data_IF_913924746381
#
_entry.id   IF_913924746381
#
_cell.length_a   1.000
_cell.length_b   1.000
_cell.length_c   1.000
_cell.angle_alpha   90.00
_cell.angle_beta   90.00
_cell.angle_gamma   90.00
#
_symmetry.space_group_name_H-M   'P 1'
#
loop_
_entity.id
_entity.type
_entity.pdbx_description
1 polymer ?
#
# COMPACT_ATOMS: atom_id res chain seq x y z
N UNK A 1 -6.23 9.93 -33.76
CA UNK A 1 -6.09 8.36 -33.25
C UNK A 1 -7.38 7.88 -32.45
N UNK A 2 -7.41 6.79 -32.27
CA UNK A 2 -7.92 6.18 -31.39
C UNK A 2 -7.97 5.92 -30.20
N UNK A 3 -8.77 5.74 -28.90
CA UNK A 3 -8.40 5.28 -27.63
C UNK A 3 -8.01 4.03 -27.72
N UNK A 4 -8.49 3.55 -28.29
CA UNK A 4 -8.08 1.81 -28.31
C UNK A 4 -6.68 1.58 -28.88
N UNK A 5 -6.08 2.19 -29.97
CA UNK A 5 -4.67 2.35 -30.28
C UNK A 5 -3.91 2.90 -29.00
N UNK A 6 -4.47 3.87 -28.55
CA UNK A 6 -3.45 4.28 -27.54
C UNK A 6 -2.78 3.34 -26.86
N UNK A 7 -3.96 2.66 -25.98
CA UNK A 7 -4.17 1.30 -25.01
C UNK A 7 -3.36 0.22 -25.57
N UNK A 8 -3.26 -0.44 -26.88
CA UNK A 8 -2.47 -0.87 -27.22
C UNK A 8 -0.92 -0.74 -27.64
N UNK A 9 -1.01 0.12 -27.42
CA UNK A 9 0.46 0.99 -27.63
C UNK A 9 1.33 1.25 -26.17
N UNK A 10 0.29 1.34 -25.15
CA UNK A 10 1.03 0.89 -23.66
C UNK A 10 1.20 -0.03 -24.01
N UNK A 11 0.46 -0.74 -23.96
CA UNK A 11 0.86 -2.66 -23.30
C UNK A 11 1.90 -2.77 -24.60
N UNK A 12 2.07 -2.37 -25.81
CA UNK A 12 3.02 -2.77 -26.25
C UNK A 12 4.62 -2.56 -25.66
N UNK A 13 4.37 -1.18 -25.23
CA UNK A 13 5.42 -0.70 -24.57
C UNK A 13 5.74 -1.19 -23.71
N UNK A 14 4.90 -1.78 -22.41
CA UNK A 14 5.33 -2.41 -21.19
C UNK A 14 6.22 -3.89 -21.50
N UNK A 15 5.47 -4.72 -22.66
CA UNK A 15 5.32 -6.06 -23.11
C UNK A 15 7.31 -6.14 -23.37
N UNK A 16 7.70 -4.47 -24.57
CA UNK A 16 9.35 -4.98 -24.56
C UNK A 16 9.74 -3.86 -23.53
N UNK A 17 9.83 -4.58 -22.44
CA UNK A 17 10.13 -3.54 -21.24
C UNK A 17 10.71 -2.00 -21.13
N UNK A 18 9.81 -1.01 -22.04
CA UNK A 18 10.21 0.03 -21.57
C UNK A 18 9.16 0.54 -20.42
N UNK A 19 10.37 1.39 -19.27
CA UNK A 19 9.69 1.90 -18.49
C UNK A 19 8.38 2.40 -18.27
N UNK A 20 7.69 2.10 -17.13
CA UNK A 20 6.10 2.63 -17.32
C UNK A 20 5.94 4.18 -17.70
N UNK A 21 6.76 5.14 -16.66
CA UNK A 21 6.65 6.41 -16.85
C UNK A 21 7.04 6.61 -18.28
N UNK A 22 8.37 6.10 -19.08
CA UNK A 22 8.31 6.49 -20.00
C UNK A 22 7.42 6.06 -21.04
N UNK A 23 6.52 4.89 -20.85
CA UNK A 23 5.37 4.17 -21.91
C UNK A 23 4.66 5.26 -21.84
N UNK A 24 4.16 6.15 -20.55
CA UNK A 24 2.90 6.73 -20.27
C UNK A 24 3.08 8.36 -21.27
N UNK A 25 4.36 8.37 -20.74
CA UNK A 25 4.34 9.51 -21.63
C UNK A 25 4.74 9.86 -22.92
N UNK A 26 5.39 8.74 -23.85
CA UNK A 26 5.41 8.82 -24.97
C UNK A 26 4.27 8.43 -25.46
N UNK A 27 3.14 7.31 -24.90
CA UNK A 27 1.74 7.39 -25.41
C UNK A 27 0.83 8.64 -25.36
N UNK A 28 1.37 9.28 -24.22
CA UNK A 28 0.11 10.72 -24.18
C UNK A 28 0.89 11.74 -25.20
N UNK A 29 1.87 11.57 -26.18
CA UNK A 29 2.39 12.51 -26.76
C UNK A 29 1.59 12.16 -28.08
N UNK A 30 1.56 10.90 -28.52
CA UNK A 30 1.12 10.11 -29.70
C UNK A 30 -0.24 10.40 -30.36
N UNK A 31 -1.25 11.13 -29.70
CA UNK A 31 -2.40 11.78 -30.64
C UNK A 31 -1.98 13.06 -31.24
N UNK A 32 -1.51 13.93 -30.43
CA UNK A 32 -0.78 15.03 -30.62
C UNK A 32 -0.18 15.02 -32.01
N UNK A 33 0.65 14.14 -31.97
CA UNK A 33 1.92 13.85 -33.44
C UNK A 33 1.17 13.44 -34.32
N UNK A 34 0.09 12.70 -34.30
CA UNK A 34 -0.67 12.00 -35.49
C UNK A 34 -2.05 12.54 -35.81
N UNK A 35 -2.54 13.73 -35.14
CA UNK A 35 -3.22 14.36 -35.42
C UNK A 35 -3.24 15.84 -34.93
N UNK A 36 -2.36 17.00 -35.71
CA UNK A 36 -1.96 18.37 -35.33
C UNK A 36 -3.24 19.07 -34.66
N UNK A 37 -4.06 18.45 -35.30
CA UNK A 37 -5.87 19.38 -34.72
C UNK A 37 -6.12 19.25 -33.24
N UNK A 38 -5.40 17.75 -32.71
CA UNK A 38 -5.52 17.96 -31.75
C UNK A 38 -5.12 18.49 -29.91
N UNK A 39 -5.58 18.96 -29.64
CA UNK A 39 -5.11 19.80 -28.52
C UNK A 39 -4.43 19.44 -27.57
N UNK A 40 -3.96 17.66 -27.44
CA UNK A 40 -2.66 17.23 -26.58
C UNK A 40 -1.64 17.86 -27.20
N UNK A 41 -0.88 18.75 -27.78
CA UNK A 41 0.41 18.84 -28.54
C UNK A 41 1.57 18.13 -27.15
N UNK A 42 2.47 17.96 -28.08
CA UNK A 42 3.71 17.51 -26.78
C UNK A 42 3.68 19.05 -25.70
N UNK A 43 3.61 20.19 -26.22
CA UNK A 43 3.86 21.02 -24.75
C UNK A 43 2.65 21.17 -23.88
N UNK A 44 1.41 20.86 -24.28
CA UNK A 44 0.66 20.91 -23.43
C UNK A 44 0.77 19.01 -22.35
N UNK A 45 1.18 18.21 -23.25
CA UNK A 45 1.86 16.55 -21.88
C UNK A 45 2.93 17.09 -21.70
N UNK A 46 3.69 18.22 -21.21
CA UNK A 46 4.79 18.32 -20.36
C UNK A 46 4.40 20.03 -19.64
N UNK A 47 3.81 20.37 -19.61
CA UNK A 47 2.69 21.45 -18.93
C UNK A 47 2.32 20.95 -17.91
N UNK A 48 0.97 19.35 -18.66
CA UNK A 48 0.40 18.80 -17.68
C UNK A 48 1.51 17.27 -16.52
N UNK A 49 2.55 17.21 -17.22
CA UNK A 49 3.33 16.61 -16.17
C UNK A 49 3.97 17.30 -14.89
N UNK A 50 4.26 18.33 -15.28
CA UNK A 50 4.48 19.74 -14.48
C UNK A 50 3.30 20.18 -13.44
N UNK A 51 2.27 20.74 -14.14
CA UNK A 51 1.26 21.39 -13.48
C UNK A 51 0.55 20.33 -12.73
N UNK A 52 1.00 18.45 -12.49
CA UNK A 52 -0.14 17.75 -12.10
C UNK A 52 0.36 17.30 -10.99
N UNK A 53 2.36 17.59 -10.95
CA UNK A 53 3.47 16.93 -9.71
C UNK A 53 3.46 18.39 -8.79
N UNK A 54 2.87 19.64 -8.99
CA UNK A 54 3.05 21.43 -8.51
C UNK A 54 1.41 20.83 -7.30
N UNK A 55 1.52 20.35 -6.48
CA UNK A 55 0.37 19.85 -5.60
C UNK A 55 0.53 20.01 -4.26
N UNK A 56 0.09 20.51 -3.21
CA UNK A 56 0.35 20.48 -1.84
C UNK A 56 0.23 19.12 -1.57
N UNK A 57 -1.19 18.40 -1.61
CA UNK A 57 -0.85 17.00 -1.17
C UNK A 57 -0.04 16.20 -1.20
N UNK A 58 0.43 16.31 -2.71
CA UNK A 58 1.39 15.71 -3.27
C UNK A 58 2.77 15.87 -2.26
N UNK A 59 2.93 16.66 -1.78
CA UNK A 59 4.32 17.39 -0.57
C UNK A 59 4.29 15.80 0.53
N UNK A 60 2.96 15.66 1.39
CA UNK A 60 2.74 14.28 1.68
C UNK A 60 3.81 13.03 1.20
N UNK A 61 3.66 12.64 0.25
CA UNK A 61 4.35 11.50 0.04
C UNK A 61 5.92 11.16 0.20
N UNK A 62 6.51 12.20 -0.29
CA UNK A 62 7.90 12.12 0.23
C UNK A 62 8.25 12.43 1.51
N UNK A 63 7.67 13.18 1.95
CA UNK A 63 7.85 13.26 3.65
C UNK A 63 7.04 11.64 4.67
N UNK A 64 6.26 11.05 4.07
CA UNK A 64 5.70 9.51 4.69
C UNK A 64 6.70 8.54 3.92
N UNK A 65 7.25 8.84 2.87
CA UNK A 65 8.24 7.86 2.86
C UNK A 65 9.56 8.16 3.66
N UNK A 66 9.97 9.31 3.57
CA UNK A 66 11.51 10.03 4.15
C UNK A 66 10.96 9.11 6.08
N UNK A 67 9.82 9.97 6.62
CA UNK A 67 9.41 8.97 7.82
C UNK A 67 9.81 7.87 8.11
N UNK A 68 9.35 7.17 7.05
CA UNK A 68 9.43 5.86 7.21
C UNK A 68 10.45 5.12 6.95
N UNK A 69 11.52 5.55 6.03
CA UNK A 69 12.69 4.93 6.50
C UNK A 69 13.48 5.61 7.67
N UNK A 70 13.70 6.70 8.03
CA UNK A 70 14.12 6.80 9.29
C UNK A 70 14.00 6.25 10.62
N UNK A 71 12.17 5.76 10.51
CA UNK A 71 11.75 4.65 11.51
C UNK A 71 12.31 3.08 11.17
N UNK A 72 12.26 2.73 10.19
CA UNK A 72 13.17 1.38 9.81
C UNK A 72 14.69 1.36 10.14
N UNK A 73 15.07 2.37 9.91
CA UNK A 73 16.78 2.00 10.30
C UNK A 73 16.81 2.93 11.98
N UNK A 74 15.42 3.30 12.46
CA UNK A 74 15.18 3.55 14.10
C UNK A 74 15.06 1.93 15.27
N UNK A 75 15.02 1.38 14.22
CA UNK A 75 14.98 -0.21 14.62
C UNK A 75 13.15 -0.17 15.78
N UNK A 76 12.49 0.77 14.87
CA UNK A 76 10.66 0.26 15.47
C UNK A 76 10.45 -1.29 15.27
N UNK A 77 9.88 -1.39 14.19
CA UNK A 77 9.58 -2.62 13.68
C UNK A 77 9.86 -3.67 14.54
N UNK A 78 11.15 -3.92 15.01
CA UNK A 78 11.46 -4.85 16.14
C UNK A 78 10.94 -4.46 17.54
N UNK A 79 10.84 -3.30 18.08
CA UNK A 79 10.43 -2.87 19.39
C UNK A 79 8.43 -3.35 19.09
N UNK A 80 7.79 -2.73 17.96
CA UNK A 80 6.65 -3.32 17.87
C UNK A 80 6.27 -4.50 18.04
N UNK A 81 6.71 -5.33 17.55
CA UNK A 81 7.20 -6.77 16.79
C UNK A 81 7.30 -7.59 18.68
N UNK A 82 8.26 -6.97 19.92
CA UNK A 82 8.21 -7.37 20.99
C UNK A 82 7.42 -7.42 21.69
N UNK A 83 7.01 -5.73 21.59
CA UNK A 83 5.13 -5.64 22.01
C UNK A 83 4.21 -6.42 22.05
N UNK A 84 3.88 -6.47 20.35
CA UNK A 84 2.71 -7.25 20.44
C UNK A 84 2.96 -9.13 20.97
N UNK A 85 4.43 -9.38 20.52
CA UNK A 85 4.71 -10.57 20.89
C UNK A 85 4.66 -10.65 22.79
N UNK A 86 5.03 -10.13 23.68
CA UNK A 86 4.54 -9.99 24.51
C UNK A 86 3.57 -9.89 24.95
N UNK A 87 2.27 -9.92 24.29
CA UNK A 87 0.83 -9.57 24.88
C UNK A 87 0.17 -11.03 24.51
N UNK A 88 0.54 -11.66 23.20
CA UNK A 88 0.15 -12.50 22.16
C UNK A 88 1.33 -13.92 22.18
N UNK A 89 2.27 -13.63 22.33
CA UNK A 89 3.25 -15.02 21.70
C UNK A 89 2.96 -16.15 22.20
N UNK A 90 2.79 -16.43 23.57
CA UNK A 90 2.29 -17.80 24.32
C UNK A 90 0.80 -18.18 23.59
N UNK A 91 0.33 -18.08 22.81
CA UNK A 91 -0.80 -18.36 22.56
C UNK A 91 -0.53 -19.13 21.00
N UNK A 92 -1.33 -19.84 20.79
CA UNK A 92 -1.51 -20.32 19.57
C UNK A 92 -1.37 -19.56 18.17
N UNK A 93 -0.04 -19.38 17.29
CA UNK A 93 0.06 -18.88 16.34
C UNK A 93 0.43 -17.63 17.13
N UNK A 94 0.58 -17.01 18.00
CA UNK A 94 1.06 -15.64 18.70
C UNK A 94 2.06 -15.34 17.99
N UNK A 95 2.91 -15.60 17.70
CA UNK A 95 4.21 -14.59 16.65
C UNK A 95 3.90 -14.54 15.47
N UNK A 96 2.99 -15.36 14.49
CA UNK A 96 2.89 -14.64 13.11
C UNK A 96 1.59 -13.76 13.02
N UNK A 97 0.72 -13.89 14.30
CA UNK A 97 -0.12 -13.14 14.51
C UNK A 97 0.12 -11.67 14.95
N UNK A 98 1.96 -11.72 15.59
CA UNK A 98 2.34 -10.39 16.11
C UNK A 98 3.32 -9.89 15.22
N UNK A 99 3.48 -10.57 13.87
CA UNK A 99 3.95 -10.26 12.81
C UNK A 99 2.67 -9.40 12.07
N UNK A 100 1.81 -10.07 11.77
CA UNK A 100 0.64 -8.98 10.99
C UNK A 100 0.32 -8.02 11.70
N UNK A 101 -0.10 -7.88 13.08
CA UNK A 101 -0.05 -6.89 13.89
C UNK A 101 1.07 -5.38 13.80
N UNK A 102 2.64 -6.16 13.61
CA UNK A 102 3.54 -5.24 13.32
C UNK A 102 3.68 -4.44 12.00
N UNK A 103 2.55 -5.49 10.96
CA UNK A 103 2.77 -4.54 9.75
C UNK A 103 1.29 -3.95 9.65
N UNK A 104 0.37 -4.02 10.21
CA UNK A 104 -0.76 -2.87 10.49
C UNK A 104 -0.24 -1.83 11.33
N UNK A 105 0.49 -1.56 12.51
CA UNK A 105 1.22 -0.41 13.04
C UNK A 105 2.67 0.03 12.08
N UNK A 106 3.50 -0.74 11.29
CA UNK A 106 4.30 0.30 10.97
C UNK A 106 4.23 0.58 9.04
N UNK A 107 2.72 -0.59 8.97
CA UNK A 107 2.28 0.19 7.68
C UNK A 107 1.59 1.70 8.01
N UNK A 108 0.88 1.83 9.29
CA UNK A 108 0.58 3.13 9.53
C UNK A 108 1.92 4.06 9.57
N UNK A 109 2.74 3.79 9.53
CA UNK A 109 3.80 4.34 9.60
C UNK A 109 4.78 5.21 8.05
N UNK A 110 4.72 3.69 7.54
CA UNK A 110 5.23 4.26 5.92
C UNK A 110 4.78 4.58 5.05
N UNK A 111 3.07 3.99 5.33
CA UNK A 111 2.22 4.12 3.84
C UNK A 111 2.72 3.49 2.81
N UNK A 112 3.56 2.18 3.02
CA UNK A 112 4.06 1.60 2.01
C UNK A 112 4.19 -0.19 2.09
N UNK A 113 3.56 -0.75 1.47
CA UNK A 113 3.63 -2.19 1.34
C UNK A 113 4.95 -2.69 0.91
N UNK A 114 5.62 -2.22 0.60
CA UNK A 114 6.93 -2.79 0.24
C UNK A 114 7.81 -2.29 1.09
N UNK A 115 7.82 -1.24 1.98
CA UNK A 115 8.94 -0.62 2.89
C UNK A 115 7.76 -1.77 4.19
N UNK A 116 6.72 -2.17 3.84
CA UNK A 116 6.47 -2.75 5.27
C UNK A 116 6.97 -4.30 5.43
N UNK A 117 7.10 -4.93 4.05
CA UNK A 117 7.74 -6.25 3.74
C UNK A 117 9.36 -6.13 4.44
N UNK A 118 9.78 -5.17 3.78
CA UNK A 118 11.50 -4.83 3.78
C UNK A 118 11.80 -5.30 5.29
N UNK A 119 10.60 -3.83 5.69
CA UNK A 119 11.23 -3.78 7.37
C UNK A 119 10.88 -4.50 8.56
N UNK A 120 9.60 -5.16 8.46
CA UNK A 120 8.98 -6.56 9.21
C UNK A 120 9.48 -7.57 8.84
N UNK A 121 10.35 -7.89 7.41
CA UNK A 121 9.97 -8.90 7.26
C UNK A 121 11.75 -9.66 7.31
N UNK A 122 12.63 -8.61 7.03
CA UNK A 122 13.91 -8.55 7.76
C UNK A 122 14.21 -9.16 9.12
N UNK A 123 13.30 -8.79 9.85
CA UNK A 123 13.46 -9.33 11.61
C UNK A 123 12.45 -10.40 11.67
N UNK A 124 11.55 -10.27 11.37
CA UNK A 124 10.28 -11.03 11.59
C UNK A 124 10.34 -12.74 11.21
N UNK A 125 11.03 -12.66 9.62
CA UNK A 125 10.83 -13.96 9.13
C UNK A 125 12.79 -14.88 9.78
N UNK A 126 13.43 -14.34 9.96
CA UNK A 126 14.50 -15.26 10.18
C UNK A 126 14.17 -15.46 11.76
N UNK A 127 13.52 -14.85 12.96
CA UNK A 127 13.27 -14.96 14.22
C UNK A 127 12.05 -16.31 13.90
N UNK A 128 11.02 -16.04 13.66
CA UNK A 128 10.10 -17.20 13.55
C UNK A 128 10.76 -18.70 12.92
N UNK A 129 11.34 -18.10 11.56
CA UNK A 129 12.46 -19.72 10.84
C UNK A 129 13.03 -20.04 12.41
N UNK A 130 13.87 -19.56 12.93
CA UNK A 130 14.92 -19.78 14.76
C UNK A 130 13.63 -20.28 15.58
N UNK A 131 12.81 -20.45 16.00
CA UNK A 131 11.43 -20.67 16.56
C UNK A 131 10.76 -21.77 15.92
N UNK A 132 11.19 -22.68 14.80
CA UNK A 132 10.67 -24.02 14.13
C UNK A 132 9.32 -23.29 13.44
N UNK A 133 9.64 -22.25 12.94
CA UNK A 133 8.16 -21.94 11.95
C UNK A 133 8.81 -22.30 10.61
N UNK A 134 7.73 -22.85 9.48
CA UNK A 134 7.96 -23.21 8.29
C UNK A 134 8.48 -21.72 7.72
N UNK A 135 9.67 -21.84 6.84
CA UNK A 135 10.21 -20.36 5.91
C UNK A 135 9.30 -20.03 5.24
N UNK A 136 8.95 -21.21 4.07
CA UNK A 136 7.85 -20.62 3.31
C UNK A 136 6.64 -19.98 3.78
N UNK A 137 5.76 -20.65 4.63
CA UNK A 137 4.84 -19.90 5.60
C UNK A 137 5.22 -18.49 6.40
N UNK A 138 6.30 -18.62 6.79
CA UNK A 138 6.88 -16.78 7.45
C UNK A 138 6.97 -16.49 6.48
N UNK A 139 7.47 -16.38 4.97
CA UNK A 139 8.13 -15.28 3.72
C UNK A 139 6.56 -14.74 3.42
N UNK A 140 5.44 -16.15 3.28
CA UNK A 140 4.44 -15.69 2.09
C UNK A 140 3.66 -14.49 3.23
N UNK A 141 2.96 -15.28 4.55
CA UNK A 141 2.78 -14.40 5.53
C UNK A 141 3.06 -12.92 5.94
N UNK A 142 3.76 -12.54 5.83
CA UNK A 142 4.83 -11.18 5.83
C UNK A 142 4.36 -10.74 4.60
N UNK A 143 5.07 -11.14 3.46
CA UNK A 143 4.57 -10.62 1.82
C UNK A 143 3.25 -10.31 1.97
N UNK A 144 2.20 -10.97 2.57
CA UNK A 144 1.02 -10.91 2.02
C UNK A 144 0.22 -9.18 3.20
N UNK A 145 0.94 -9.87 4.34
CA UNK A 145 0.58 -8.84 5.59
C UNK A 145 0.80 -8.01 5.58
N UNK A 146 2.47 -7.87 4.58
CA UNK A 146 2.78 -6.09 4.08
C UNK A 146 1.92 -5.16 3.48
N UNK A 147 1.25 -6.16 2.31
CA UNK A 147 0.22 -5.37 1.69
C UNK A 147 -0.51 -4.23 2.37
N UNK A 148 -1.24 -4.75 3.74
CA UNK A 148 -2.03 -4.04 5.10
C UNK A 148 -1.12 -1.95 5.09
N UNK A 149 0.26 -2.01 4.46
CA UNK A 149 1.19 -0.81 4.74
C UNK A 149 0.47 0.39 3.64
N UNK A 150 -0.01 -0.40 2.42
CA UNK A 150 -0.61 0.59 1.83
C UNK A 150 -2.54 0.92 2.20
N UNK A 151 -2.47 0.01 2.89
CA UNK A 151 -4.57 0.38 3.64
C UNK A 151 -4.94 0.99 4.67
N UNK A 152 -3.60 0.42 5.44
CA UNK A 152 -3.95 1.40 6.57
C UNK A 152 -3.64 2.84 6.65
N UNK A 153 -4.21 3.96 7.38
CA UNK A 153 -3.29 5.24 7.20
C UNK A 153 -2.68 5.63 8.07
N UNK A 154 -1.41 6.54 7.45
CA UNK A 154 -1.55 7.32 6.45
C UNK A 154 -0.78 6.45 5.47
N UNK A 155 -1.30 6.48 3.81
CA UNK A 155 -1.46 5.48 3.32
C UNK A 155 -0.95 6.75 1.41
N UNK A 156 -0.28 6.17 0.91
CA UNK A 156 0.37 6.76 -0.37
C UNK A 156 -1.07 6.60 -1.63
N UNK A 157 -1.33 5.51 -1.62
CA UNK A 157 -2.49 5.25 -2.44
C UNK A 157 -3.86 6.22 -2.20
N UNK A 158 -4.18 6.20 -0.93
CA UNK A 158 -5.00 6.63 -0.83
C UNK A 158 -4.99 8.39 -0.93
N UNK A 159 -3.79 8.96 -0.80
CA UNK A 159 -3.30 10.29 -1.21
C UNK A 159 -3.08 10.83 -2.80
N UNK A 160 -3.01 9.71 -3.45
CA UNK A 160 -3.34 9.32 -5.20
C UNK A 160 -4.46 9.19 -5.48
N UNK A 161 -5.53 8.58 -5.11
CA UNK A 161 -6.69 8.66 -5.55
C UNK A 161 -7.53 9.85 -4.71
N UNK A 162 -7.11 10.59 -3.68
CA UNK A 162 -7.76 11.72 -3.04
C UNK A 162 -7.27 13.02 -4.55
N UNK A 163 -6.24 13.04 -4.93
CA UNK A 163 -5.87 13.64 -6.20
C UNK A 163 -6.62 13.20 -7.21
N UNK A 164 -6.75 12.30 -7.39
CA UNK A 164 -7.30 11.50 -9.29
C UNK A 164 -9.03 12.02 -8.55
N UNK A 165 -9.31 11.40 -7.80
CA UNK A 165 -11.24 11.50 -7.66
C UNK A 165 -11.40 12.92 -7.19
N UNK A 166 -11.16 13.25 -6.40
CA UNK A 166 -10.91 15.24 -5.92
C UNK A 166 -11.78 14.78 -4.36
N UNK A 167 -11.68 13.53 -3.95
CA UNK A 167 -12.02 13.52 -2.45
C UNK A 167 -11.26 13.98 -1.38
N UNK A 168 -12.09 13.74 -0.42
CA UNK A 168 -11.10 14.20 0.88
C UNK A 168 -9.98 13.17 1.35
N UNK A 169 -9.17 13.68 1.59
CA UNK A 169 -7.85 12.72 1.78
C UNK A 169 -8.06 12.31 3.21
N UNK A 170 -8.38 12.79 4.24
CA UNK A 170 -8.61 12.62 5.76
C UNK A 170 -9.74 11.44 5.44
N UNK A 171 -11.04 11.85 5.04
CA UNK A 171 -11.98 10.97 4.62
C UNK A 171 -11.76 9.54 4.44
N UNK A 172 -11.10 9.45 3.09
CA UNK A 172 -10.50 8.19 2.98
C UNK A 172 -9.51 7.55 3.53
N UNK A 173 -8.51 8.03 4.57
CA UNK A 173 -7.85 7.93 5.42
C UNK A 173 -9.10 7.31 6.83
N UNK A 174 -9.47 7.99 7.42
CA UNK A 174 -10.50 7.58 8.54
C UNK A 174 -11.05 5.95 7.40
N UNK A 175 -11.68 6.29 5.85
CA UNK A 175 -12.42 4.98 5.34
C UNK A 175 -11.36 3.64 5.24
N UNK A 176 -10.14 3.69 5.59
CA UNK A 176 -9.60 2.93 5.13
C UNK A 176 -8.92 2.02 6.48
N UNK A 177 -9.49 2.48 7.75
CA UNK A 177 -8.78 1.95 9.11
C UNK A 177 -9.49 0.94 9.29
N UNK A 178 -10.64 0.57 9.29
CA UNK A 178 -12.11 -0.58 9.27
C UNK A 178 -11.62 -2.14 8.27
N UNK A 179 -11.27 -1.75 7.19
CA UNK A 179 -10.98 -2.51 6.16
C UNK A 179 -9.62 -3.03 6.32
N UNK A 180 -8.67 -2.33 6.69
CA UNK A 180 -7.45 -2.63 6.93
C UNK A 180 -7.20 -3.61 7.96
N UNK A 181 -7.80 -3.50 9.44
CA UNK A 181 -8.28 -3.72 10.42
C UNK A 181 -8.79 -5.58 10.23
N UNK A 182 -9.99 -5.61 9.69
CA UNK A 182 -10.40 -6.73 8.91
C UNK A 182 -9.65 -7.74 8.43
N UNK A 183 -8.73 -7.16 7.21
CA UNK A 183 -7.78 -7.82 6.05
C UNK A 183 -6.82 -8.43 7.30
N UNK A 184 -6.51 -7.62 8.28
CA UNK A 184 -5.47 -8.47 9.18
C UNK A 184 -5.94 -8.76 10.65
N UNK A 185 -7.15 -8.95 10.35
CA UNK A 185 -8.40 -10.52 11.79
C UNK A 185 -7.98 -11.71 10.89
N UNK A 186 -8.70 -11.31 9.27
CA UNK A 186 -8.75 -12.59 8.49
C UNK A 186 -7.27 -13.30 8.25
N UNK A 187 -6.51 -12.39 8.07
CA UNK A 187 -4.83 -13.41 7.74
C UNK A 187 -4.67 -13.75 9.15
N UNK A 188 -4.64 -13.08 10.26
CA UNK A 188 -4.45 -13.90 11.54
C UNK A 188 -5.29 -15.44 11.94
N UNK A 189 -6.43 -15.23 11.18
CA UNK A 189 -7.27 -16.00 11.41
C UNK A 189 -6.31 -17.54 10.72
N UNK A 190 -6.07 -17.09 9.12
CA UNK A 190 -5.43 -18.18 8.96
C UNK A 190 -4.29 -18.68 9.27
N UNK A 191 -3.37 -17.86 9.62
CA UNK A 191 -2.39 -18.11 10.43
C UNK A 191 -2.47 -18.73 12.02
N UNK A 192 -3.36 -19.06 12.74
CA UNK A 192 -3.99 -19.85 13.77
C UNK A 192 -4.77 -21.36 13.19
N UNK A 193 -5.37 -21.14 11.94
CA UNK A 193 -5.72 -22.03 11.22
C UNK A 193 -4.23 -23.02 10.54
N UNK A 194 -3.52 -22.22 10.04
CA UNK A 194 -2.07 -22.80 9.58
C UNK A 194 -1.69 -23.50 10.91
N UNK A 195 -1.26 -22.91 11.96
CA UNK A 195 -0.26 -23.72 13.43
C UNK A 195 -0.99 -24.48 13.91
N UNK A 196 -1.90 -24.13 13.77
CA UNK A 196 -2.93 -25.81 14.36
C UNK A 196 -2.79 -26.64 13.51
N UNK A 197 -2.62 -26.95 12.23
CA UNK A 197 -2.59 -28.14 11.69
C UNK A 197 -1.49 -28.64 11.38
N UNK A 198 0.27 -27.59 11.30
CA UNK A 198 1.38 -28.04 11.23
C UNK A 198 2.44 -28.13 12.46
N UNK A 199 1.44 -27.71 13.63
CA UNK A 199 2.08 -27.98 15.19
C UNK A 199 3.14 -26.40 15.05
N UNK A 200 3.72 -26.61 16.13
CA UNK A 200 4.10 -25.35 16.47
C UNK A 200 5.57 -25.91 17.73
N UNK A 201 6.81 -25.68 17.55
CA UNK A 201 7.44 -25.38 18.88
C UNK A 201 7.66 -25.01 20.09
N UNK A 202 6.23 -25.56 20.68
CA UNK A 202 6.34 -24.84 22.15
C UNK A 202 7.43 -24.27 23.21
N UNK A 203 8.71 -25.26 23.13
CA UNK A 203 9.33 -24.96 23.96
C UNK A 203 10.08 -23.88 23.97
N UNK A 204 10.57 -23.82 22.44
CA UNK A 204 11.00 -22.83 21.93
C UNK A 204 10.91 -21.12 22.08
N UNK A 205 9.20 -21.44 21.86
CA UNK A 205 8.55 -20.32 21.55
C UNK A 205 8.49 -19.98 23.34
N UNK A 206 8.05 -20.70 23.79
CA UNK A 206 8.14 -19.97 25.26
C UNK A 206 9.67 -19.83 26.06
N UNK A 207 10.55 -20.70 25.95
CA UNK A 207 11.27 -20.26 26.12
C UNK A 207 11.71 -18.57 25.75
N UNK A 208 11.81 -18.25 24.78
CA UNK A 208 11.60 -16.52 24.11
C UNK A 208 10.99 -15.75 24.75
N UNK A 209 9.47 -16.18 24.46
CA UNK A 209 8.46 -15.28 25.60
C UNK A 209 9.27 -14.80 26.92
N UNK A 210 9.61 -16.15 27.33
CA UNK A 210 9.87 -15.57 29.00
C UNK A 210 10.77 -14.99 28.98
N UNK A 211 12.14 -15.18 28.74
CA UNK A 211 13.02 -14.30 28.04
C UNK A 211 12.61 -12.61 27.73
N UNK A 212 11.56 -12.63 27.02
CA UNK A 212 11.05 -11.16 27.01
C UNK A 212 10.11 -10.65 27.94
N UNK A 213 9.30 -11.77 29.23
CA UNK A 213 8.86 -12.04 29.63
C UNK A 213 9.23 -11.35 31.54
N UNK A 214 10.97 -11.79 31.63
CA UNK A 214 11.77 -11.39 32.04
C UNK A 214 11.86 -10.07 32.32
N UNK A 215 12.34 -9.44 31.23
CA UNK A 215 12.15 -8.01 31.31
C UNK A 215 11.60 -7.32 31.73
N UNK A 216 10.08 -7.54 32.05
CA UNK A 216 9.22 -6.77 32.97
C UNK A 216 8.19 -5.90 31.19
N UNK A 217 7.28 -5.53 31.76
CA UNK A 217 5.89 -4.99 30.65
C UNK A 217 6.61 -3.62 31.08
N UNK A 218 6.96 -3.16 31.87
CA UNK A 218 7.06 -1.60 31.65
C UNK A 218 8.37 -1.59 31.16
N UNK A 219 9.55 -2.18 31.25
CA UNK A 219 10.62 -1.98 30.10
C UNK A 219 10.38 -2.11 28.49
N UNK A 220 9.57 -3.31 28.06
CA UNK A 220 9.19 -3.46 26.76
C UNK A 220 8.19 -2.03 26.32
N UNK A 221 6.87 -1.92 27.30
CA UNK A 221 6.05 -1.14 26.88
C UNK A 221 6.91 0.23 26.81
N UNK A 222 7.80 0.99 27.37
CA UNK A 222 8.88 1.72 27.37
C UNK A 222 9.82 2.10 26.50
N UNK A 223 10.25 1.08 25.82
CA UNK A 223 11.07 1.11 24.72
C UNK A 223 10.13 1.17 23.58
N UNK A 224 9.15 0.47 23.97
CA UNK A 224 7.74 0.69 22.29
C UNK A 224 6.97 1.91 22.35
N UNK A 225 6.80 2.24 23.57
CA UNK A 225 5.95 3.33 23.60
C UNK A 225 6.06 4.56 22.62
N UNK A 226 6.99 5.31 22.46
CA UNK A 226 7.04 6.29 20.78
C UNK A 226 7.02 5.48 19.45
N UNK A 227 7.13 4.24 19.63
CA UNK A 227 6.77 3.57 18.02
C UNK A 227 5.58 3.30 17.91
N UNK A 228 4.64 3.31 18.79
CA UNK A 228 3.32 3.13 18.95
C UNK A 228 2.25 4.77 18.68
N UNK A 229 3.63 5.23 19.39
CA UNK A 229 2.52 6.48 19.53
C UNK A 229 2.65 7.19 18.52
N UNK A 230 3.75 7.49 17.21
CA UNK A 230 3.52 7.91 15.84
C UNK A 230 2.70 7.79 15.27
N UNK A 231 2.26 6.00 14.50
CA UNK A 231 0.52 6.57 14.25
C UNK A 231 -0.68 7.23 14.91
N UNK A 232 -0.68 7.20 15.81
CA UNK A 232 -1.52 7.70 16.81
C UNK A 232 -1.34 9.25 16.71
N UNK A 233 -0.20 10.08 17.18
CA UNK A 233 0.11 11.46 16.41
C UNK A 233 -0.31 11.93 15.26
N UNK A 234 0.09 11.11 14.08
CA UNK A 234 -0.43 11.55 12.83
C UNK A 234 -1.34 11.26 12.95
N UNK A 235 -2.23 10.11 12.93
CA UNK A 235 -3.98 10.36 12.61
C UNK A 235 -4.34 10.74 13.70
N UNK A 236 -3.79 11.71 15.31
CA UNK A 236 -4.90 12.18 16.06
C UNK A 236 -4.77 13.99 15.47
N UNK A 237 -3.68 14.18 14.86
CA UNK A 237 -3.43 15.55 14.12
C UNK A 237 -4.58 15.38 12.82
N UNK A 238 -4.25 14.76 11.93
CA UNK A 238 -5.08 14.99 10.99
C UNK A 238 -6.76 14.60 11.45
N UNK A 239 -7.53 13.92 12.41
CA UNK A 239 -8.86 14.05 12.47
C UNK A 239 -9.26 14.78 13.39
N UNK A 240 -8.46 15.17 14.21
CA UNK A 240 -8.58 16.69 15.39
C UNK A 240 -8.34 17.96 14.16
N UNK A 241 -8.52 17.99 12.57
CA UNK A 241 -8.51 18.81 12.08
C UNK A 241 -6.80 19.99 12.72
N UNK A 242 -6.49 19.30 13.40
CA UNK A 242 -5.04 20.95 13.83
C UNK A 242 -4.01 20.66 12.49
N UNK A 243 -4.11 19.58 11.57
CA UNK A 243 -3.03 19.33 10.43
C UNK A 243 -3.41 18.78 9.74
N UNK A 244 -3.64 19.59 8.17
CA UNK A 244 -3.26 18.55 6.82
C UNK A 244 -3.06 17.13 6.99
N UNK A 245 -3.03 16.59 6.22
CA UNK A 245 -2.36 15.16 5.65
C UNK A 245 -1.24 15.52 5.36
N UNK A 246 -0.75 16.36 5.08
CA UNK A 246 0.73 16.91 4.38
C UNK A 246 1.64 17.26 5.55
N UNK A 247 1.16 17.87 6.33
CA UNK A 247 1.13 18.96 8.02
C UNK A 247 1.81 18.04 8.63
N UNK A 248 0.80 16.57 8.94
CA UNK A 248 0.73 15.95 9.81
C UNK A 248 2.70 15.00 9.12
N UNK A 249 2.85 14.26 7.67
CA UNK A 249 3.35 14.16 7.02
C UNK A 249 5.40 14.69 7.84
N UNK A 250 4.70 16.03 7.83
CA UNK A 250 5.95 17.27 8.07
C UNK A 250 6.70 16.35 9.79
N UNK A 251 5.37 17.00 10.56
CA UNK A 251 5.18 16.43 11.91
C UNK A 251 6.02 15.20 11.46
N UNK A 252 5.75 13.83 11.43
CA UNK A 252 6.07 12.68 11.53
C UNK A 252 7.79 12.46 11.35
N UNK A 253 8.59 13.30 9.88
CA UNK A 253 9.58 13.49 9.78
C UNK A 253 10.20 13.79 10.77
N UNK A 254 10.00 15.26 11.74
CA UNK A 254 10.36 15.35 12.97
C UNK A 254 10.39 14.36 13.74
N UNK A 255 9.61 14.25 14.33
CA UNK A 255 8.75 12.80 15.55
C UNK A 255 9.86 11.67 15.04
N UNK A 256 9.70 11.49 13.84
CA UNK A 256 11.07 10.04 13.40
C UNK A 256 12.68 10.44 13.65
N UNK A 257 12.76 11.50 13.72
CA UNK A 257 14.39 11.73 13.95
C UNK A 257 14.70 12.07 14.86
N UNK A 258 13.74 12.53 15.96
CA UNK A 258 13.69 12.76 17.42
C UNK A 258 13.99 11.37 17.96
N UNK A 259 13.24 10.65 18.05
CA UNK A 259 12.69 9.40 18.50
C UNK A 259 14.07 8.72 17.98
N UNK A 260 14.46 8.54 16.75
CA UNK A 260 15.87 7.65 16.41
C UNK A 260 16.87 8.00 16.85
N UNK A 261 16.94 9.44 17.23
CA UNK A 261 18.34 9.90 17.34
C UNK A 261 18.89 10.09 19.00
N UNK A 262 17.78 10.47 19.26
CA UNK A 262 17.59 10.92 20.81
C UNK A 262 17.53 10.32 22.10
N UNK A 263 16.48 9.70 21.82
CA UNK A 263 15.25 8.46 22.20
C UNK A 263 16.34 7.22 22.25
N UNK A 264 15.36 6.92 21.18
CA UNK A 264 16.35 5.16 20.72
C UNK A 264 17.97 5.12 20.48
N UNK A 265 18.53 6.67 20.19
CA UNK A 265 19.86 6.17 19.55
C UNK A 265 20.04 5.54 18.89
N UNK A 266 19.61 4.85 17.65
CA UNK A 266 20.10 3.82 16.93
C UNK A 266 20.06 4.45 15.67
N UNK A 267 19.75 5.60 15.14
CA UNK A 267 20.17 6.63 14.11
C UNK A 267 21.64 7.55 14.60
N UNK A 268 23.03 6.95 14.11
CA UNK A 268 24.09 8.73 14.54
C UNK A 268 23.73 9.51 13.45
N UNK A 269 24.04 10.26 13.83
CA UNK A 269 23.71 11.95 13.13
C UNK A 269 24.19 11.86 11.65
N UNK A 270 25.87 11.34 11.71
CA UNK A 270 26.37 11.27 10.58
C UNK A 270 25.72 10.12 9.56
N UNK A 271 24.52 9.33 9.90
CA UNK A 271 24.16 8.40 8.73
C UNK A 271 22.85 9.50 8.22
N UNK A 272 22.20 10.22 9.08
CA UNK A 272 21.46 11.27 8.93
C UNK A 272 21.19 11.48 6.73
N UNK A 273 22.56 12.11 6.57
CA UNK A 273 22.38 12.11 5.39
C UNK A 273 22.16 11.12 4.38
N UNK A 274 22.58 9.73 4.67
CA UNK A 274 22.50 8.90 3.88
C UNK A 274 21.00 8.14 3.79
N UNK A 275 20.21 8.61 4.60
CA UNK A 275 18.32 8.45 4.96
C UNK A 275 17.83 8.87 4.13
N UNK A 276 18.49 10.51 3.82
CA UNK A 276 17.87 11.41 2.78
C UNK A 276 18.20 10.85 1.70
N UNK A 277 18.77 10.73 1.64
CA UNK A 277 19.73 10.41 -0.18
C UNK A 277 18.96 8.92 -0.57
N UNK A 278 18.54 8.04 0.54
CA UNK A 278 17.85 6.72 0.39
C UNK A 278 16.37 7.30 -0.20
N UNK A 279 15.77 8.26 1.02
CA UNK A 279 14.94 8.67 0.27
C UNK A 279 14.25 9.29 -0.76
N UNK A 280 15.17 10.02 -1.10
CA UNK A 280 15.10 10.82 -2.26
C UNK A 280 15.47 9.93 -3.57
N UNK A 281 16.46 8.91 -3.65
CA UNK A 281 16.13 7.67 -4.50
C UNK A 281 15.13 7.31 -4.52
N UNK A 282 14.36 6.76 -3.57
CA UNK A 282 13.22 6.04 -3.29
C UNK A 282 11.90 6.86 -3.96
N UNK A 283 11.85 8.13 -3.57
CA UNK A 283 10.95 9.05 -4.12
C UNK A 283 10.73 10.08 -5.53
N UNK A 284 12.29 9.51 -6.07
CA UNK A 284 12.23 10.59 -7.17
C UNK A 284 11.40 9.43 -8.31
N UNK A 285 11.68 8.15 -8.67
CA UNK A 285 10.99 7.61 -9.54
C UNK A 285 9.59 7.76 -9.57
N UNK A 286 8.97 7.58 -8.17
CA UNK A 286 7.96 8.08 -8.07
C UNK A 286 6.99 9.21 -8.80
N UNK A 287 7.68 10.11 -8.71
CA UNK A 287 7.29 11.28 -8.84
C UNK A 287 7.39 10.99 -10.57
N UNK A 288 8.04 10.85 -11.19
CA UNK A 288 8.33 10.72 -12.51
C UNK A 288 7.52 10.14 -13.15
N UNK A 289 6.95 8.61 -12.46
CA UNK A 289 5.59 8.00 -13.23
C UNK A 289 4.19 8.94 -12.90
N UNK A 290 4.16 9.31 -11.87
CA UNK A 290 2.98 9.96 -11.18
C UNK A 290 2.80 11.36 -12.51
N UNK A 291 3.79 11.75 -13.00
CA UNK A 291 3.76 12.95 -13.73
C UNK A 291 3.90 12.75 -15.08
N UNK A 292 3.66 11.54 -15.58
CA UNK A 292 3.55 10.73 -16.85
C UNK A 292 2.36 10.06 -16.45
N UNK A 293 1.79 10.07 -15.63
CA UNK A 293 0.35 9.15 -15.28
C UNK A 293 -0.65 10.00 -15.24
N UNK A 294 -0.37 11.31 -14.46
CA UNK A 294 -1.19 12.71 -14.79
C UNK A 294 -1.43 13.16 -16.31
N UNK A 295 -0.83 13.63 -17.01
CA UNK A 295 -0.36 14.02 -18.19
C UNK A 295 -1.23 12.90 -19.26
N UNK A 296 -0.75 11.43 -18.97
CA UNK A 296 -1.84 10.81 -19.64
C UNK A 296 -3.02 10.48 -19.51
N UNK A 297 -3.71 10.72 -18.16
CA UNK A 297 -5.22 10.75 -17.56
C UNK A 297 -5.79 11.72 -18.61
N UNK A 298 -4.94 13.14 -18.62
CA UNK A 298 -5.62 14.37 -18.85
C UNK A 298 -5.72 14.13 -20.17
N UNK A 299 -4.98 13.56 -21.15
CA UNK A 299 -4.88 13.01 -22.59
C UNK A 299 -6.69 12.37 -22.81
N UNK A 300 -6.22 10.77 -22.17
CA UNK A 300 -7.55 10.02 -22.09
C UNK A 300 -8.73 11.08 -21.96
N UNK A 301 -8.79 12.33 -21.17
CA UNK A 301 -9.83 12.67 -20.75
C UNK A 301 -10.50 13.67 -21.98
N UNK A 302 -9.89 14.22 -22.12
CA UNK A 302 -9.65 15.03 -23.99
C UNK A 302 -10.01 14.03 -24.51
N UNK A 303 -9.56 12.76 -25.08
CA UNK A 303 -9.91 11.81 -25.79
C UNK A 303 -11.24 11.18 -25.31
N UNK A 304 -11.92 11.73 -24.53
CA UNK A 304 -13.57 11.68 -23.52
C UNK A 304 -13.62 10.25 -23.23
N UNK A 305 -12.90 9.19 -23.58
CA UNK A 305 -12.32 8.18 -23.10
C UNK A 305 -12.97 7.89 -21.76
N UNK A 306 -13.24 8.51 -20.58
CA UNK A 306 -14.09 8.28 -19.49
C UNK A 306 -15.47 7.71 -19.79
N UNK A 307 -16.11 8.46 -20.64
CA UNK A 307 -17.32 9.71 -21.02
C UNK A 307 -18.32 8.02 -21.85
N UNK A 308 -16.79 7.57 -22.70
CA UNK A 308 -17.58 6.51 -24.05
C UNK A 308 -17.41 5.24 -23.04
N UNK A 309 -16.71 5.00 -22.27
CA UNK A 309 -16.56 3.47 -21.63
C UNK A 309 -17.73 3.45 -20.13
N UNK A 310 -17.78 4.93 -19.66
CA UNK A 310 -19.18 4.51 -18.85
C UNK A 310 -20.38 4.53 -19.75
N UNK A 311 -20.40 5.35 -20.40
CA UNK A 311 -21.86 5.25 -21.58
C UNK A 311 -22.40 4.02 -22.02
N UNK A 312 -20.94 3.40 -22.57
CA UNK A 312 -21.57 1.98 -22.59
C UNK A 312 -21.67 0.84 -21.92
N UNK A 313 -20.90 1.07 -20.60
CA UNK A 313 -21.27 0.09 -19.73
C UNK A 313 -22.66 0.54 -19.28
N UNK A 314 -23.21 2.25 -18.77
CA UNK A 314 -24.86 1.83 -18.14
C UNK A 314 -25.49 1.83 -19.27
N UNK A 315 -25.73 1.56 -20.50
CA UNK A 315 -26.76 1.52 -21.24
C UNK A 315 -26.33 -0.42 -21.47
N UNK A 316 -25.28 -1.00 -21.04
CA UNK A 316 -25.67 -2.55 -21.41
C UNK A 316 -25.64 -3.13 -19.71
N UNK A 317 -25.22 -2.69 -18.86
CA UNK A 317 -25.03 -3.26 -17.40
C UNK A 317 -26.36 -2.68 -16.33
N UNK A 318 -27.42 -3.27 -16.13
CA UNK A 318 -28.24 -2.81 -15.76
C UNK A 318 -27.81 -3.44 -13.75
N UNK A 319 -27.46 -4.20 -13.57
CA UNK A 319 -26.94 -4.61 -12.28
C UNK A 319 -25.55 -4.00 -11.66
N UNK A 320 -25.51 -3.55 -10.79
CA UNK A 320 -24.87 -2.91 -10.12
C UNK A 320 -23.46 -3.81 -9.15
N UNK A 321 -24.16 -5.14 -8.76
CA UNK A 321 -23.22 -6.62 -8.82
C UNK A 321 -22.71 -6.63 -9.77
N UNK A 322 -22.71 -6.91 -11.33
CA UNK A 322 -22.18 -7.44 -12.41
C UNK A 322 -20.84 -6.57 -12.42
N UNK A 323 -21.42 -5.22 -12.61
CA UNK A 323 -20.26 -4.07 -12.62
C UNK A 323 -19.36 -4.19 -11.65
N UNK A 324 -19.87 -4.01 -10.52
CA UNK A 324 -18.87 -4.04 -9.47
C UNK A 324 -17.80 -5.48 -9.27
N UNK A 325 -18.13 -6.45 -9.70
CA UNK A 325 -17.65 -7.51 -10.10
C UNK A 325 -16.21 -7.57 -11.22
N UNK A 326 -16.91 -7.52 -12.28
CA UNK A 326 -16.10 -6.68 -13.16
C UNK A 326 -15.46 -5.90 -13.11
N UNK A 327 -15.30 -4.53 -12.50
CA UNK A 327 -14.59 -3.53 -12.18
C UNK A 327 -13.78 -4.30 -11.40
N UNK A 328 -13.69 -5.41 -9.88
CA UNK A 328 -13.23 -5.83 -8.98
C UNK A 328 -12.08 -7.05 -10.05
N UNK A 329 -12.25 -7.45 -11.57
CA UNK A 329 -11.31 -8.43 -12.25
C UNK A 329 -10.40 -7.57 -12.87
N UNK A 330 -10.73 -6.46 -13.23
CA UNK A 330 -9.92 -5.72 -14.01
C UNK A 330 -8.97 -5.37 -13.28
N UNK A 331 -9.49 -4.65 -11.69
CA UNK A 331 -8.30 -4.09 -11.25
C UNK A 331 -7.48 -4.88 -10.29
N UNK A 332 -8.06 -6.30 -10.26
CA UNK A 332 -6.82 -7.58 -10.34
C UNK A 332 -6.22 -7.57 -11.23
N UNK A 333 -6.57 -7.40 -12.14
CA UNK A 333 -5.36 -7.88 -13.38
C UNK A 333 -4.70 -6.29 -13.58
N UNK A 334 -5.08 -5.63 -13.32
CA UNK A 334 -4.40 -4.53 -13.44
C UNK A 334 -3.06 -4.21 -12.38
N UNK A 335 -3.78 -4.79 -10.97
CA UNK A 335 -2.53 -4.96 -10.00
C UNK A 335 -1.72 -5.73 -9.99
N UNK A 336 -1.44 -6.74 -10.90
CA UNK A 336 -1.15 -8.04 -11.24
C UNK A 336 -0.15 -7.24 -12.18
N UNK A 337 -0.20 -6.67 -12.73
CA UNK A 337 1.10 -6.50 -13.73
C UNK A 337 1.48 -4.96 -13.33
N UNK A 338 1.02 -3.79 -12.55
CA UNK A 338 1.47 -2.26 -12.28
C UNK A 338 1.29 -1.92 -11.04
N UNK A 339 2.20 -1.08 -10.60
CA UNK A 339 2.08 -0.50 -9.50
C UNK A 339 0.94 0.00 -8.89
N UNK A 340 0.05 0.48 -8.11
CA UNK A 340 -1.09 1.06 -7.12
C UNK A 340 -1.02 2.47 -7.76
N UNK A 341 0.21 3.13 -7.69
CA UNK A 341 0.02 4.76 -8.19
C UNK A 341 -0.30 4.87 -9.32
N UNK A 342 0.45 4.20 -10.43
CA UNK A 342 -0.33 4.59 -11.63
C UNK A 342 -1.66 4.31 -12.03
N UNK A 343 -1.62 2.95 -11.88
CA UNK A 343 -3.40 2.35 -11.50
C UNK A 343 -4.52 3.14 -11.25
N UNK A 344 -4.08 3.52 -10.28
CA UNK A 344 -5.13 4.45 -9.41
C UNK A 344 -5.15 5.70 -10.25
N UNK A 345 -3.90 6.36 -10.72
CA UNK A 345 -4.57 8.01 -11.54
C UNK A 345 -5.38 7.34 -12.75
N UNK A 346 -4.54 6.43 -13.78
CA UNK A 346 -5.18 6.12 -14.91
C UNK A 346 -6.79 5.93 -14.71
N UNK A 347 -6.95 4.28 -14.23
CA UNK A 347 -8.66 4.28 -13.72
C UNK A 347 -9.20 4.68 -12.97
N UNK A 348 -8.94 5.45 -12.00
CA UNK A 348 -10.29 6.65 -11.17
C UNK A 348 -10.94 7.01 -12.22
N UNK A 349 -10.78 8.58 -13.01
CA UNK A 349 -11.32 9.00 -13.98
C UNK A 349 -11.89 8.48 -14.62
N UNK A 350 -11.28 7.17 -15.34
CA UNK A 350 -12.29 5.83 -16.05
C UNK A 350 -13.16 5.38 -15.46
N UNK A 351 -13.57 4.89 -14.09
CA UNK A 351 -14.06 4.02 -13.46
C UNK A 351 -14.88 4.53 -11.94
N UNK A 352 -14.42 5.92 -11.94
CA UNK A 352 -15.51 6.65 -11.32
C UNK A 352 -16.92 7.17 -11.40
N UNK A 353 -16.99 7.88 -12.36
CA UNK A 353 -18.10 8.03 -13.10
C UNK A 353 -19.06 7.09 -13.57
N UNK A 354 -18.38 5.54 -13.47
CA UNK A 354 -19.39 3.95 -13.90
C UNK A 354 -19.97 4.02 -12.47
N UNK A 355 -18.93 4.03 -11.55
CA UNK A 355 -19.39 3.30 -9.74
C UNK A 355 -20.29 4.52 -9.62
N UNK A 356 -19.90 5.77 -9.42
CA UNK A 356 -20.76 7.15 -9.05
C UNK A 356 -22.39 6.56 -10.08
N UNK A 357 -22.70 6.71 -11.49
CA UNK A 357 -23.51 6.08 -12.12
C UNK A 357 -24.69 4.85 -11.25
N UNK A 358 -23.95 3.89 -10.58
CA UNK A 358 -24.57 2.96 -10.08
C UNK A 358 -24.96 3.50 -8.54
N UNK A 359 -25.10 4.42 -8.19
CA UNK A 359 -24.86 5.18 -6.42
C UNK A 359 -24.23 4.42 -5.47
N UNK A 360 -22.49 4.35 -5.63
CA UNK A 360 -21.51 3.83 -5.22
C UNK A 360 -20.85 5.56 -4.56
N UNK A 361 -20.52 5.52 -3.47
CA UNK A 361 -20.20 6.71 -3.14
C UNK A 361 -18.51 6.63 -2.93
N UNK A 362 -18.05 8.00 -3.60
CA UNK A 362 -16.59 7.82 -3.80
C UNK A 362 -15.83 7.34 -3.32
N UNK A 363 -15.35 7.92 -1.79
CA UNK A 363 -14.62 7.62 -0.78
C UNK A 363 -14.50 5.87 -0.16
N UNK A 364 -15.93 5.12 -0.74
CA UNK A 364 -15.85 3.67 -0.40
C UNK A 364 -15.15 3.08 -1.95
N UNK A 365 -15.39 3.16 -2.65
CA UNK A 365 -14.44 3.31 -4.27
C UNK A 365 -13.64 3.10 -4.27
N UNK A 366 -12.92 4.35 -3.65
CA UNK A 366 -11.27 4.70 -3.21
C UNK A 366 -10.80 3.37 -2.56
N UNK A 367 -11.60 2.98 -1.12
CA UNK A 367 -11.02 2.37 -0.53
C UNK A 367 -11.11 0.83 -1.19
N UNK A 368 -11.99 0.07 -1.43
CA UNK A 368 -12.88 -0.74 -2.60
C UNK A 368 -11.20 -0.89 -3.73
N UNK A 369 -10.95 0.13 -4.46
CA UNK A 369 -9.72 -0.17 -5.28
C UNK A 369 -8.46 0.05 -4.80
N UNK A 370 -7.67 0.89 -3.85
CA UNK A 370 -6.99 0.31 -3.06
C UNK A 370 -6.86 -0.91 -2.45
N UNK A 371 -8.00 -1.63 -2.02
CA UNK A 371 -7.44 -2.98 -1.36
C UNK A 371 -7.45 -3.84 -2.65
N UNK A 372 -8.53 -3.54 -3.35
CA UNK A 372 -8.54 -4.40 -4.56
C UNK A 372 -6.54 -4.80 -5.90
N UNK A 373 -6.16 -3.16 -5.45
CA UNK A 373 -4.74 -3.20 -6.21
C UNK A 373 -3.63 -3.81 -4.99
N UNK A 374 -3.73 -3.81 -3.88
CA UNK A 374 -2.58 -3.97 -2.84
C UNK A 374 -3.14 -5.78 -2.76
N UNK A 375 -3.97 -6.24 -3.27
CA UNK A 375 -4.10 -7.93 -3.65
C UNK A 375 -2.95 -7.87 -4.36
N UNK A 376 -2.73 -7.38 -5.68
CA UNK A 376 -2.23 -7.57 -6.81
C UNK A 376 -0.75 -7.45 -6.20
N UNK A 377 -0.15 -6.68 -5.29
CA UNK A 377 0.99 -6.51 -4.97
C UNK A 377 1.78 -8.09 -4.63
N UNK A 378 0.96 -8.56 -4.14
CA UNK A 378 1.05 -10.66 -3.64
C UNK A 378 0.63 -11.42 -5.15
N UNK A 379 0.32 -11.04 -5.87
CA UNK A 379 -0.22 -12.04 -6.64
C UNK A 379 0.51 -12.09 -8.24
N UNK A 380 1.25 -13.22 -8.85
CA UNK A 380 1.61 -13.37 -9.96
C UNK A 380 0.86 -12.67 -10.96
N UNK A 381 1.69 -11.96 -12.01
CA UNK A 381 3.20 -12.64 -12.36
C UNK A 381 3.91 -11.70 -11.72
N UNK A 382 3.53 -10.23 -11.42
CA UNK A 382 4.82 -9.20 -10.47
C UNK A 382 4.82 -10.01 -9.24
N UNK A 383 3.86 -9.33 -8.42
CA UNK A 383 3.85 -9.21 -7.27
C UNK A 383 5.19 -8.41 -6.61
N UNK A 384 4.90 -7.54 -6.46
CA UNK A 384 6.25 -6.67 -6.10
C UNK A 384 6.47 -7.06 -4.41
N UNK A 385 5.63 -7.64 -3.74
CA UNK A 385 6.32 -7.79 -2.03
C UNK A 385 6.88 -9.13 -2.26
N UNK A 386 6.21 -10.07 -3.19
CA UNK A 386 6.97 -11.42 -3.27
C UNK A 386 8.41 -11.44 -3.58
N UNK A 387 8.67 -10.25 -4.64
CA UNK A 387 10.25 -10.00 -5.18
C UNK A 387 10.97 -9.75 -3.99
N UNK A 388 10.45 -8.71 -3.18
CA UNK A 388 10.93 -8.02 -1.42
C UNK A 388 10.86 -9.86 -0.85
N UNK A 389 9.98 -10.17 -0.53
CA UNK A 389 10.04 -11.13 0.13
C UNK A 389 11.06 -12.27 -0.02
N UNK A 390 10.84 -12.79 -1.30
CA UNK A 390 12.31 -13.22 -1.88
C UNK A 390 13.67 -12.66 -1.64
N UNK A 391 14.16 -11.32 -2.17
CA UNK A 391 15.20 -10.77 -1.61
C UNK A 391 15.65 -11.12 -0.11
N UNK A 392 14.52 -11.16 0.60
CA UNK A 392 15.07 -11.19 2.43
C UNK A 392 15.52 -13.35 2.74
N UNK A 393 14.74 -14.04 1.57
CA UNK A 393 14.47 -15.20 2.17
C UNK A 393 15.23 -16.06 1.13
N UNK A 394 16.02 -15.79 -0.18
CA UNK A 394 16.49 -16.48 -0.91
C UNK A 394 15.05 -17.72 -1.31
N UNK A 395 14.25 -17.46 -0.90
CA UNK A 395 12.95 -18.51 -1.62
C UNK A 395 12.99 -17.81 -3.44
N UNK A 396 12.00 -18.53 -4.02
CA UNK A 396 11.84 -18.80 -5.50
C UNK A 396 10.50 -17.93 -5.03
N UNK A 397 10.42 -16.67 -6.12
CA UNK A 397 9.05 -15.73 -5.98
C UNK A 397 7.67 -16.92 -6.51
N UNK A 398 7.58 -17.82 -7.28
CA UNK A 398 6.78 -18.83 -7.29
C UNK A 398 6.47 -19.44 -6.32
N UNK A 399 7.76 -20.32 -5.60
CA UNK A 399 6.96 -21.04 -4.09
C UNK A 399 6.59 -20.13 -3.07
N UNK A 400 6.81 -18.86 -3.04
CA UNK A 400 6.20 -17.80 -2.05
C UNK A 400 5.12 -17.64 -2.50
N UNK A 401 4.54 -17.28 -3.70
CA UNK A 401 3.04 -17.48 -4.18
C UNK A 401 2.80 -18.17 -4.04
N UNK A 402 2.72 -19.66 -4.39
CA UNK A 402 2.23 -20.90 -4.17
C UNK A 402 1.52 -20.90 -2.46
N UNK A 403 2.70 -20.82 -2.23
CA UNK A 403 2.12 -20.71 -0.14
C UNK A 403 1.50 -19.22 0.02
N UNK A 404 1.46 -18.65 -0.75
CA UNK A 404 0.66 -16.89 -0.33
C UNK A 404 -0.98 -16.92 -0.84
N UNK A 405 -1.27 -18.22 -1.09
CA UNK A 405 -2.40 -18.44 -2.46
C UNK A 405 -3.94 -18.70 -1.29
N UNK A 406 -3.56 -19.33 -0.43
CA UNK A 406 -4.46 -19.47 0.93
C UNK A 406 -4.84 -18.09 1.18
N UNK A 407 -3.62 -17.36 1.75
CA UNK A 407 -3.49 -16.04 2.48
C UNK A 407 -4.28 -14.99 1.54
N UNK A 408 -4.13 -14.95 0.19
CA UNK A 408 -4.69 -14.28 -0.99
C UNK A 408 -5.94 -14.35 -0.94
N UNK A 409 -6.38 -15.89 -0.91
CA UNK A 409 -8.33 -16.30 -0.75
C UNK A 409 -9.07 -15.61 0.52
N UNK A 410 -8.24 -15.26 1.76
CA UNK A 410 -8.93 -14.85 2.95
C UNK A 410 -8.81 -13.03 2.33
N UNK A 411 -8.02 -12.48 2.05
CA UNK A 411 -8.28 -11.15 1.58
C UNK A 411 -8.76 -11.15 0.07
N UNK A 412 -9.16 -11.93 -0.41
CA UNK A 412 -9.96 -11.74 -1.73
C UNK A 412 -11.42 -11.73 -0.91
N UNK A 413 -11.83 -12.17 0.27
CA UNK A 413 -12.97 -12.69 0.77
C UNK A 413 -13.09 -11.26 1.46
N UNK A 414 -12.15 -10.70 1.98
CA UNK A 414 -12.35 -9.10 2.84
C UNK A 414 -12.75 -8.31 1.77
N UNK A 415 -12.17 -8.36 0.74
CA UNK A 415 -12.22 -7.88 -0.49
C UNK A 415 -13.79 -7.24 -1.02
N UNK A 416 -14.48 -8.87 -1.11
CA UNK A 416 -15.68 -8.92 -1.85
C UNK A 416 -16.75 -8.62 -0.40
N UNK A 417 -16.75 -8.09 0.82
CA UNK A 417 -17.01 -8.11 2.06
C UNK A 417 -16.90 -6.74 1.76
N UNK A 418 -15.66 -6.24 1.91
CA UNK A 418 -15.76 -4.47 1.41
C UNK A 418 -16.02 -3.80 0.79
N UNK A 419 -16.59 -4.82 -0.73
CA UNK A 419 -17.44 -4.46 -1.99
C UNK A 419 -18.58 -4.18 -1.99
N UNK A 420 -19.39 -4.83 -0.76
CA UNK A 420 -20.47 -5.20 -0.92
C UNK A 420 -21.20 -4.55 0.25
N UNK A 421 -20.28 -4.77 1.54
CA UNK A 421 -20.96 -3.79 2.33
C UNK A 421 -20.25 -2.60 2.89
N UNK A 422 -20.80 -1.35 2.14
CA UNK A 422 -20.08 -0.06 2.38
C UNK A 422 -19.90 0.59 4.03
N UNK A 423 -20.94 0.15 4.70
CA UNK A 423 -20.38 0.44 5.99
C UNK A 423 -19.02 -0.03 6.86
N UNK A 424 -18.67 -1.21 6.11
CA UNK A 424 -17.46 -1.37 6.79
C UNK A 424 -16.00 -0.23 6.21
N UNK A 425 -16.43 0.92 5.28
CA UNK A 425 -15.32 1.36 5.00
C UNK A 425 -15.91 2.93 5.37
N UNK A 426 -17.35 3.34 5.65
CA UNK A 426 -17.97 4.39 5.80
C UNK A 426 -18.79 4.59 7.48
N UNK A 427 -18.09 3.32 7.99
CA UNK A 427 -18.63 3.48 9.53
C UNK A 427 -18.17 4.20 10.41
N UNK A 428 -16.79 4.62 10.35
CA UNK A 428 -16.36 6.03 10.82
C UNK A 428 -16.27 7.57 10.48
N UNK A 429 -17.17 7.64 9.06
CA UNK A 429 -17.41 8.91 8.37
C UNK A 429 -19.05 9.26 9.04
#
# INVERSE_FOLDING_TARGET
MSPLVVFILFFVFLLIAIPISVSLGLVAVLPGVFDPSFTASASYVIRSMFGGIDSFPLLAVPMFILSGIIMARGGISKRLFDLFSFFIGKRTAGLPCAAVITCLFYGAISGSGIATVAAVGSMTIPLLVELGYDKKFCTALVAVAGSLGVIIPPSIPFIMYGMASGASVSDIFLAGIVPGVLIGLLLMVYAVFYCKKHGEDKEKINAKINDLHAQGLWKVFKSSFFAVLSPVIILGCIYSGVASPTEAAVISVFYSLIVSIFIYKSLPIKKVYDVFVEAVRTYAPILFILAASIAFSRVLTLMQVPQLISGWILAHFTSKVVVLIVINLVLLLVGMVMDTTPAILILTPILLPIVEGFGMNPIHFGVMMVVNLAIGFVTPPIGVNLFVASSLTDIPVVDIAKRAMPLIGFFLVALLLITFIPQISLCLL
#
